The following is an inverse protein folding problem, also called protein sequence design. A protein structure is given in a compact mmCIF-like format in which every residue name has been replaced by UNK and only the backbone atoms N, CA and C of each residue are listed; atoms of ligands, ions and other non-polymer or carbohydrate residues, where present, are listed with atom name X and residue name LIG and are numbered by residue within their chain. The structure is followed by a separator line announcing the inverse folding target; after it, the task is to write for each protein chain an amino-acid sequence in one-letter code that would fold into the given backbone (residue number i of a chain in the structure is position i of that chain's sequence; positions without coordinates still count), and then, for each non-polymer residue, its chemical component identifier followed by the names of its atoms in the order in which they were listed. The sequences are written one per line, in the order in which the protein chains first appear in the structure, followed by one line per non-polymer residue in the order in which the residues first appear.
data_IF_218554281601
#
_entry.id   IF_218554281601
#
_cell.length_a   1.000
_cell.length_b   1.000
_cell.length_c   1.000
_cell.angle_alpha   90.00
_cell.angle_beta   90.00
_cell.angle_gamma   90.00
#
_symmetry.space_group_name_H-M   'P 1'
#
loop_
_entity.id
_entity.type
_entity.pdbx_description
1 polymer ?
#
# COMPACT_ATOMS: atom_id res chain seq x y z
N UNK A 1 -24.12 32.05 12.34
CA UNK A 1 -24.54 30.03 12.99
C UNK A 1 -24.28 29.49 11.44
N UNK A 2 -22.85 30.15 10.34
CA UNK A 2 -22.65 29.32 9.22
C UNK A 2 -20.95 29.43 9.05
N UNK A 3 -20.63 30.93 9.58
CA UNK A 3 -18.92 30.15 9.07
C UNK A 3 -18.25 29.47 9.80
N UNK A 4 -18.26 29.45 11.24
CA UNK A 4 -17.59 28.88 12.20
C UNK A 4 -17.75 27.29 11.46
N UNK A 5 -18.80 27.26 11.62
CA UNK A 5 -19.62 25.05 10.97
C UNK A 5 -18.83 25.14 9.53
N UNK A 6 -18.81 25.89 8.16
CA UNK A 6 -18.21 25.54 7.70
C UNK A 6 -17.11 25.99 7.73
N UNK A 7 -15.91 26.59 8.43
CA UNK A 7 -14.41 26.13 8.89
C UNK A 7 -14.33 25.19 9.08
N UNK A 8 -15.05 24.15 10.21
CA UNK A 8 -14.68 23.52 11.02
C UNK A 8 -14.99 22.20 9.95
N UNK A 9 -16.04 22.53 9.18
CA UNK A 9 -16.44 21.29 8.27
C UNK A 9 -15.12 20.95 7.27
N UNK A 10 -15.17 22.46 6.93
CA UNK A 10 -13.80 22.42 5.57
C UNK A 10 -12.44 21.81 5.77
N UNK A 11 -12.13 22.22 7.06
CA UNK A 11 -11.10 21.58 8.03
C UNK A 11 -11.24 20.03 8.60
N UNK A 12 -12.07 19.81 8.57
CA UNK A 12 -12.82 18.41 9.15
C UNK A 12 -12.27 17.73 7.94
N UNK A 13 -12.99 17.89 6.74
CA UNK A 13 -13.03 17.39 5.42
C UNK A 13 -11.53 17.29 4.56
N UNK A 14 -10.93 18.13 5.05
CA UNK A 14 -9.38 18.24 4.42
C UNK A 14 -8.43 16.81 5.07
N UNK A 15 -8.84 16.86 6.79
CA UNK A 15 -8.31 15.99 7.47
C UNK A 15 -8.42 14.53 7.30
N UNK A 16 -9.70 14.11 7.09
CA UNK A 16 -10.06 13.17 6.51
C UNK A 16 -9.80 12.37 5.17
N UNK A 17 -9.85 13.57 4.42
CA UNK A 17 -9.04 13.26 3.05
C UNK A 17 -7.55 12.77 3.16
N UNK A 18 -6.61 13.62 3.63
CA UNK A 18 -5.45 13.07 4.75
C UNK A 18 -5.35 11.63 5.04
N UNK A 19 -5.85 11.73 6.21
CA UNK A 19 -5.77 10.21 6.02
C UNK A 19 -6.19 8.75 5.20
N UNK A 20 -7.01 9.04 4.35
CA UNK A 20 -7.64 7.91 3.60
C UNK A 20 -6.41 8.14 2.64
N UNK A 21 -5.68 9.00 2.04
CA UNK A 21 -4.34 9.30 1.09
C UNK A 21 -3.39 8.45 1.93
N UNK A 22 -3.43 8.66 2.84
CA UNK A 22 -2.16 8.21 3.93
C UNK A 22 -2.28 6.28 3.84
N UNK A 23 -3.64 6.21 4.27
CA UNK A 23 -3.84 4.63 3.64
C UNK A 23 -3.52 4.13 2.38
N UNK A 24 -4.18 5.09 1.21
CA UNK A 24 -3.47 4.25 0.01
C UNK A 24 -2.77 4.33 -0.27
N UNK A 25 -1.67 5.38 -0.06
CA UNK A 25 -0.13 5.19 -0.06
C UNK A 25 0.68 3.95 0.86
N UNK A 26 0.03 3.84 1.92
CA UNK A 26 0.75 2.92 2.79
C UNK A 26 0.47 1.47 2.16
N UNK A 27 -0.77 1.42 1.67
CA UNK A 27 -1.14 -0.22 1.22
C UNK A 27 -0.49 -0.24 -0.14
N UNK A 28 -0.15 0.63 -1.14
CA UNK A 28 0.56 0.87 -2.48
C UNK A 28 2.19 0.28 -2.04
N UNK A 29 2.55 0.95 -0.75
CA UNK A 29 3.97 0.64 -0.28
C UNK A 29 3.70 -1.70 -0.06
N UNK A 30 2.85 -0.89 1.01
CA UNK A 30 2.65 -2.79 1.48
C UNK A 30 2.83 -3.79 0.12
N UNK A 31 2.15 -3.67 -0.81
CA UNK A 31 2.12 -4.21 -2.09
C UNK A 31 3.35 -4.21 -2.92
N UNK A 32 4.18 -3.30 -3.07
CA UNK A 32 5.45 -3.24 -3.82
C UNK A 32 6.63 -3.99 -2.95
N UNK A 33 6.52 -4.12 -1.88
CA UNK A 33 7.41 -5.05 -0.77
C UNK A 33 7.18 -6.37 -0.90
N UNK A 34 5.79 -6.58 -1.34
CA UNK A 34 5.14 -8.27 -0.97
C UNK A 34 5.69 -8.21 -2.56
N UNK A 35 5.77 -7.74 -3.42
CA UNK A 35 6.34 -8.23 -5.37
C UNK A 35 7.52 -7.94 -4.89
N UNK A 36 8.39 -7.23 -4.72
CA UNK A 36 10.11 -7.05 -4.53
C UNK A 36 10.44 -8.21 -3.67
N UNK A 37 9.79 -8.35 -2.89
CA UNK A 37 10.18 -9.69 -1.52
C UNK A 37 9.91 -11.08 -2.41
N UNK A 38 8.90 -11.43 -3.52
CA UNK A 38 8.59 -12.53 -3.84
C UNK A 38 9.26 -12.61 -5.08
N UNK A 39 9.97 -11.87 -5.77
CA UNK A 39 11.16 -11.73 -6.72
C UNK A 39 12.46 -11.91 -6.01
N UNK A 40 12.71 -11.50 -5.09
CA UNK A 40 14.17 -11.56 -4.52
C UNK A 40 14.17 -12.93 -3.73
N UNK A 41 13.06 -13.59 -3.04
CA UNK A 41 13.14 -14.63 -2.41
C UNK A 41 13.85 -16.15 -2.87
N UNK A 42 14.75 -16.64 -2.50
CA UNK A 42 14.80 -18.24 -3.21
C UNK A 42 14.11 -18.80 -2.98
N UNK A 43 13.93 -19.82 -3.85
CA UNK A 43 12.96 -21.12 -3.85
C UNK A 43 13.15 -22.04 -3.01
N UNK A 44 14.46 -22.83 -3.07
CA UNK A 44 14.99 -23.54 -2.26
C UNK A 44 14.52 -23.77 -0.73
N UNK A 45 15.10 -23.06 -0.05
CA UNK A 45 14.34 -23.27 1.47
C UNK A 45 12.74 -23.58 1.68
N UNK A 46 12.08 -22.83 0.64
CA UNK A 46 10.59 -23.16 0.82
C UNK A 46 9.99 -24.52 0.59
N UNK A 47 10.71 -25.33 -0.43
CA UNK A 47 10.60 -26.56 -0.72
C UNK A 47 10.63 -27.79 0.43
N UNK A 48 11.36 -27.47 1.23
CA UNK A 48 12.09 -28.00 2.56
C UNK A 48 11.31 -27.76 3.19
N UNK A 49 10.63 -26.26 3.74
CA UNK A 49 9.57 -26.08 4.40
C UNK A 49 8.01 -26.70 3.88
N UNK A 50 7.96 -26.69 2.75
CA UNK A 50 6.68 -26.92 2.51
C UNK A 50 7.03 -28.74 3.15
N UNK A 51 7.83 -29.86 2.76
CA UNK A 51 7.95 -30.65 3.07
C UNK A 51 7.78 -31.32 4.46
N UNK A 52 8.36 -30.13 5.15
CA UNK A 52 8.30 -29.89 6.75
C UNK A 52 6.67 -29.57 7.19
N UNK A 53 5.77 -29.59 6.34
CA UNK A 53 4.38 -28.95 6.33
C UNK A 53 4.52 -27.80 7.47
N UNK A 54 5.64 -26.72 7.06
CA UNK A 54 4.59 -25.51 7.85
C UNK A 54 3.95 -24.57 6.90
N UNK A 55 3.01 -23.79 7.89
CA UNK A 55 1.44 -23.66 7.15
C UNK A 55 2.57 -22.13 6.33
N UNK A 56 1.62 -22.23 5.19
CA UNK A 56 1.78 -20.68 4.52
C UNK A 56 2.83 -21.67 3.29
N UNK A 57 3.76 -22.54 3.97
CA UNK A 57 4.70 -22.98 3.03
C UNK A 57 5.04 -23.23 1.17
N UNK A 58 3.31 -24.08 1.26
CA UNK A 58 2.67 -24.24 0.27
C UNK A 58 1.79 -23.14 -0.74
N UNK A 59 1.33 -22.61 0.31
CA UNK A 59 1.12 -21.15 -0.84
C UNK A 59 2.48 -19.94 -0.86
N UNK A 60 3.24 -19.88 -0.29
CA UNK A 60 4.35 -19.25 -0.82
C UNK A 60 5.59 -19.50 -1.61
N UNK A 61 5.42 -21.21 -1.68
CA UNK A 61 5.90 -21.83 -3.25
C UNK A 61 5.17 -21.61 -4.21
N UNK A 62 3.85 -21.81 -4.44
CA UNK A 62 3.08 -21.27 -5.32
C UNK A 62 3.37 -19.51 -5.79
N UNK A 63 3.70 -18.88 -4.56
CA UNK A 63 4.08 -17.24 -5.08
C UNK A 63 5.02 -17.29 -5.89
N UNK A 64 6.18 -18.03 -5.48
CA UNK A 64 7.53 -17.95 -6.10
C UNK A 64 7.79 -18.37 -7.18
N UNK A 65 7.13 -19.58 -7.98
CA UNK A 65 6.87 -20.55 -8.93
C UNK A 65 6.05 -19.06 -9.95
N UNK A 66 5.67 -18.10 -9.43
CA UNK A 66 4.30 -17.29 -10.75
C UNK A 66 5.43 -15.89 -9.83
N UNK A 67 6.14 -15.61 -9.73
CA UNK A 67 6.68 -14.15 -9.06
C UNK A 67 6.69 -13.50 -9.99
N UNK A 68 6.58 -13.37 -10.84
CA UNK A 68 6.77 -12.37 -12.21
C UNK A 68 5.27 -11.93 -12.35
N UNK A 69 4.40 -13.08 -12.12
CA UNK A 69 2.95 -12.78 -12.39
C UNK A 69 2.34 -11.69 -10.85
N UNK A 70 2.90 -12.54 -9.83
CA UNK A 70 2.75 -11.64 -8.35
C UNK A 70 3.56 -10.33 -8.39
N UNK A 71 4.38 -10.27 -8.88
CA UNK A 71 5.53 -8.79 -9.19
C UNK A 71 4.46 -7.82 -9.90
N UNK A 72 4.10 -8.16 -10.97
CA UNK A 72 3.24 -7.03 -12.53
C UNK A 72 2.15 -6.99 -11.62
N UNK A 73 1.37 -7.87 -10.47
CA UNK A 73 0.21 -7.43 -10.25
C UNK A 73 0.42 -6.15 -9.00
N UNK A 74 1.49 -6.93 -8.06
CA UNK A 74 1.26 -6.39 -6.84
C UNK A 74 2.20 -4.77 -7.40
N UNK A 75 2.84 -4.67 -8.17
CA UNK A 75 3.65 -3.23 -7.82
C UNK A 75 3.06 -2.54 -9.05
N UNK A 76 2.83 -2.82 -10.42
CA UNK A 76 2.02 -2.49 -11.83
C UNK A 76 0.53 -2.30 -11.47
N UNK A 77 -0.65 -3.13 -11.69
CA UNK A 77 -1.73 -2.92 -11.38
C UNK A 77 -2.25 -2.35 -9.68
N UNK A 78 -1.55 -2.83 -8.91
CA UNK A 78 -2.31 -2.49 -7.43
C UNK A 78 -1.39 -1.04 -7.01
N UNK A 79 -0.22 -1.20 -7.82
CA UNK A 79 0.52 -0.03 -7.14
C UNK A 79 -0.02 1.70 -8.65
N UNK A 80 -0.53 1.13 -9.62
CA UNK A 80 -1.49 2.17 -10.41
C UNK A 80 -2.38 2.69 -10.03
N UNK A 81 -3.24 1.56 -9.46
CA UNK A 81 -4.56 1.99 -9.12
C UNK A 81 -4.20 2.87 -7.62
N UNK A 82 -3.14 2.69 -7.03
CA UNK A 82 -2.98 3.15 -5.86
C UNK A 82 -2.61 4.74 -6.35
N UNK A 83 -1.70 5.09 -7.29
CA UNK A 83 -0.99 6.26 -7.11
C UNK A 83 -2.07 7.15 -7.99
N UNK A 84 -3.23 6.50 -9.09
CA UNK A 84 -4.37 6.93 -10.20
C UNK A 84 -4.66 7.66 -8.34
N UNK A 85 -5.82 6.70 -7.60
CA UNK A 85 -6.59 7.41 -6.43
C UNK A 85 -5.64 8.59 -5.54
N UNK A 86 -4.71 8.00 -5.17
CA UNK A 86 -3.92 9.08 -4.22
C UNK A 86 -3.28 10.37 -5.02
N UNK A 87 -2.84 9.98 -6.46
CA UNK A 87 -3.34 11.65 -7.13
C UNK A 87 -4.37 12.48 -7.18
N UNK A 88 -5.71 11.91 -7.76
CA UNK A 88 -7.11 12.41 -7.69
C UNK A 88 -7.06 12.77 -6.41
N UNK A 89 -7.02 12.32 -4.94
CA UNK A 89 -7.41 12.95 -3.91
C UNK A 89 -6.49 14.18 -3.40
N UNK A 90 -5.23 13.73 -3.62
CA UNK A 90 -4.33 14.86 -3.58
C UNK A 90 -4.42 16.38 -4.32
N UNK A 91 -4.86 16.12 -5.88
CA UNK A 91 -5.69 16.94 -6.30
C UNK A 91 -6.70 17.99 -5.44
N UNK A 92 -7.59 16.89 -5.13
CA UNK A 92 -8.72 17.69 -4.58
C UNK A 92 -8.99 18.56 -3.48
N UNK A 93 -7.48 17.74 -2.59
CA UNK A 93 -6.68 18.66 -1.57
C UNK A 93 -6.76 20.09 -1.98
N UNK A 94 -5.50 19.89 -2.47
CA UNK A 94 -5.45 21.12 -3.54
C UNK A 94 -6.30 22.51 -3.75
N UNK A 95 -7.27 21.27 -4.37
CA UNK A 95 -8.21 22.62 -4.95
C UNK A 95 -9.20 23.16 -3.76
N UNK A 96 -9.77 22.58 -2.69
CA UNK A 96 -10.29 22.75 -1.77
C UNK A 96 -9.38 23.85 -0.91
N UNK A 97 -8.12 24.08 -0.64
CA UNK A 97 -7.51 24.62 -0.30
C UNK A 97 -7.38 26.19 -0.74
N UNK A 98 -7.19 25.81 -2.15
CA UNK A 98 -6.93 27.11 -3.12
C UNK A 98 -8.72 28.18 -3.36
N UNK A 99 -10.04 27.22 -3.62
CA UNK A 99 -11.15 27.92 -3.39
C UNK A 99 -11.23 28.41 -2.28
N UNK A 100 -10.50 28.40 -1.20
CA UNK A 100 -10.86 28.79 0.28
C UNK A 100 -10.13 30.28 -0.03
N UNK A 101 -9.53 31.06 -0.85
CA UNK A 101 -8.91 31.90 -1.12
C UNK A 101 -7.69 31.49 -1.83
N UNK A 102 -7.81 32.75 -2.89
CA UNK A 102 -6.38 32.00 -4.02
C UNK A 102 -5.07 33.30 -3.73
N UNK A 103 -4.83 32.47 -2.40
CA UNK A 103 -3.57 33.51 -1.84
C UNK A 103 -2.16 32.77 -2.69
N UNK A 104 -1.01 33.74 -2.73
CA UNK A 104 0.07 32.66 -2.60
C UNK A 104 0.69 31.93 -1.95
N UNK A 105 0.30 32.81 -0.45
CA UNK A 105 0.83 31.60 0.58
C UNK A 105 0.04 30.28 0.79
N UNK A 106 -1.09 29.85 0.06
CA UNK A 106 -1.46 29.03 0.44
C UNK A 106 -1.81 27.79 -0.89
N UNK A 107 -1.57 28.36 -1.97
CA UNK A 107 -0.55 27.83 -3.28
C UNK A 107 0.97 27.25 -2.58
N UNK A 108 1.53 27.90 -2.48
CA UNK A 108 2.77 27.16 -1.65
C UNK A 108 2.67 26.47 -1.05
N UNK A 109 1.88 26.36 0.15
CA UNK A 109 1.38 25.76 1.23
C UNK A 109 0.89 23.93 0.54
N UNK A 110 0.37 24.52 -0.24
CA UNK A 110 -0.30 23.39 -0.89
C UNK A 110 0.49 22.68 -1.83
N UNK A 111 1.41 23.04 -2.51
CA UNK A 111 2.87 22.48 -2.73
C UNK A 111 3.74 21.84 -2.52
N UNK A 112 3.75 22.37 -1.07
CA UNK A 112 4.91 22.06 0.37
C UNK A 112 3.88 20.76 0.89
N UNK A 113 2.96 20.70 0.86
CA UNK A 113 1.88 19.41 1.12
C UNK A 113 2.25 18.24 0.19
N UNK A 114 1.88 18.54 -1.19
CA UNK A 114 2.15 17.78 -2.14
C UNK A 114 3.43 16.78 -2.46
N UNK A 115 4.51 17.51 -2.14
CA UNK A 115 5.68 17.75 -2.09
C UNK A 115 6.16 16.60 -0.76
N UNK A 116 5.69 17.29 0.25
CA UNK A 116 5.91 16.00 1.33
C UNK A 116 5.37 14.37 1.23
N UNK A 117 4.11 14.73 0.99
CA UNK A 117 3.04 13.65 0.66
C UNK A 117 3.80 12.56 -0.56
N UNK A 118 4.59 12.97 -1.69
CA UNK A 118 5.04 12.55 -2.71
C UNK A 118 6.66 12.16 -2.13
N UNK A 119 7.34 12.97 -1.33
CA UNK A 119 8.71 12.26 -0.63
C UNK A 119 8.32 11.08 0.37
N UNK A 120 7.23 11.11 1.17
CA UNK A 120 7.11 10.07 2.21
C UNK A 120 6.47 9.05 1.25
N UNK A 121 5.84 9.53 0.06
CA UNK A 121 5.63 7.79 -0.40
C UNK A 121 7.17 7.33 -1.18
N UNK A 122 7.27 8.26 -2.62
CA UNK A 122 8.83 7.42 -2.48
C UNK A 122 9.94 6.89 -1.71
N UNK A 123 10.04 7.84 -0.53
CA UNK A 123 11.11 7.25 0.80
C UNK A 123 10.53 6.18 1.12
N UNK A 124 9.43 6.11 1.15
CA UNK A 124 8.68 4.65 1.83
C UNK A 124 8.90 3.58 1.02
N UNK A 125 8.28 3.92 -0.38
CA UNK A 125 8.59 2.67 -1.47
C UNK A 125 10.55 2.57 -1.11
N UNK A 126 11.65 3.19 -1.06
CA UNK A 126 12.72 2.85 -1.07
C UNK A 126 13.09 2.40 -0.03
N UNK A 127 12.63 2.57 1.28
CA UNK A 127 12.73 1.36 2.13
C UNK A 127 12.42 0.17 2.50
N UNK A 128 10.93 0.77 2.05
CA UNK A 128 10.51 -0.95 2.31
C UNK A 128 11.22 -1.95 1.04
N UNK A 129 11.68 -1.47 -0.20
CA UNK A 129 12.38 -2.34 -0.96
C UNK A 129 13.70 -2.90 -0.04
N UNK A 130 14.30 -2.15 0.68
CA UNK A 130 15.63 -2.57 1.18
C UNK A 130 14.99 -3.50 2.29
N UNK A 131 13.58 -3.27 2.62
CA UNK A 131 13.35 -4.86 4.31
C UNK A 131 12.95 -5.55 2.91
N UNK A 132 11.94 -5.18 2.06
CA UNK A 132 12.12 -6.48 0.91
C UNK A 132 12.97 -7.84 0.65
N UNK A 133 13.93 -7.07 0.07
CA UNK A 133 15.52 -7.88 0.37
C UNK A 133 15.91 -8.73 1.09
N UNK A 134 16.08 -8.08 2.35
CA UNK A 134 17.00 -8.33 3.76
C UNK A 134 15.89 -9.44 4.43
N UNK A 135 14.91 -8.99 4.07
CA UNK A 135 13.92 -10.45 4.96
C UNK A 135 12.82 -10.48 4.02
N UNK A 136 13.54 -11.17 2.73
CA UNK A 136 12.47 -11.69 1.69
C UNK A 136 11.70 -12.69 1.87
N UNK A 137 11.87 -14.22 2.51
CA UNK A 137 11.87 -14.92 3.42
C UNK A 137 10.46 -15.11 4.33
N UNK A 138 11.02 -13.81 5.23
CA UNK A 138 10.05 -13.95 6.00
C UNK A 138 8.53 -13.32 5.62
N UNK A 139 8.84 -12.15 4.17
CA UNK A 139 7.63 -11.55 3.99
C UNK A 139 6.80 -12.76 3.16
N UNK A 140 7.76 -13.64 2.33
CA UNK A 140 7.31 -14.43 1.19
C UNK A 140 6.57 -15.51 2.24
N UNK A 141 7.17 -16.14 3.17
CA UNK A 141 6.37 -16.75 4.61
C UNK A 141 4.92 -16.11 4.62
N UNK A 142 5.23 -15.24 5.20
CA UNK A 142 4.10 -14.43 5.63
C UNK A 142 2.85 -14.24 4.98
N UNK A 143 2.92 -13.58 3.71
CA UNK A 143 2.15 -13.75 2.93
C UNK A 143 1.72 -14.70 2.27
N UNK A 144 2.67 -15.86 2.20
CA UNK A 144 1.92 -17.24 1.95
C UNK A 144 1.06 -17.73 3.36
N UNK A 145 1.53 -17.35 4.39
CA UNK A 145 0.59 -17.63 5.68
C UNK A 145 -0.83 -16.36 5.42
N UNK A 146 -0.94 -15.68 5.24
CA UNK A 146 -1.79 -14.71 4.88
C UNK A 146 -3.33 -15.29 3.99
N UNK A 147 -2.00 -15.79 2.43
CA UNK A 147 -3.15 -16.56 2.06
C UNK A 147 -3.99 -18.03 2.65
N UNK A 148 -2.71 -18.62 3.16
CA UNK A 148 -4.07 -19.67 4.02
C UNK A 148 -4.83 -19.46 4.78
N UNK A 149 -4.57 -18.41 5.89
CA UNK A 149 -5.39 -18.24 6.60
C UNK A 149 -6.74 -18.09 5.86
N UNK A 150 -6.88 -16.71 4.85
CA UNK A 150 -7.68 -16.50 3.80
C UNK A 150 -8.69 -17.83 3.41
N UNK A 151 -8.00 -18.46 3.08
CA UNK A 151 -8.10 -19.85 1.97
C UNK A 151 -8.29 -20.53 3.32
N UNK A 152 -8.37 -20.79 4.80
CA UNK A 152 -9.25 -21.56 5.68
C UNK A 152 -10.13 -21.01 5.91
N UNK A 153 -10.05 -19.53 6.34
CA UNK A 153 -11.78 -19.02 6.51
C UNK A 153 -12.78 -19.22 5.37
N UNK A 154 -12.12 -18.47 4.45
CA UNK A 154 -13.54 -19.30 3.19
C UNK A 154 -14.01 -20.84 3.17
N UNK A 155 -13.06 -21.54 3.43
CA UNK A 155 -13.65 -23.25 3.45
C UNK A 155 -14.42 -23.48 4.39
N UNK A 156 -14.12 -22.21 5.87
CA UNK A 156 -15.30 -22.72 6.72
C UNK A 156 -16.44 -22.12 6.97
N UNK A 157 -16.97 -20.65 6.20
CA UNK A 157 -17.72 -19.98 5.36
C UNK A 157 -18.71 -21.04 4.49
N UNK A 158 -18.06 -21.82 3.70
CA UNK A 158 -18.73 -22.97 2.86
C UNK A 158 -18.94 -24.47 3.37
N UNK A 159 -18.80 -24.28 4.41
CA UNK A 159 -19.20 -25.11 5.56
C UNK A 159 -20.73 -25.19 6.03
N UNK A 160 -20.90 -24.00 6.36
CA UNK A 160 -22.34 -23.17 7.22
C UNK A 160 -23.15 -23.36 6.12
#
# INVERSE_FOLDING_TARGET
MSLISEAILLKANILVSLIILTIIVFIGIIFDVIGVAVTAAPEAPFHAMSAGRVKGAKQATRLLKNADRVSNFCNDAVGDICGIISGAIGAVIVLRLLTSNPDLQKALLSAAIAGFISSVTVGGKAIGKNIALKKSKEIVLKTGYAIYLLSFLSRLKKRK
#
